data_IF_615442687682
#
_entry.id   IF_615442687682
#
_cell.length_a   1.000
_cell.length_b   1.000
_cell.length_c   1.000
_cell.angle_alpha   90.00
_cell.angle_beta   90.00
_cell.angle_gamma   90.00
#
_symmetry.space_group_name_H-M   'P 1'
#
loop_
_entity.id
_entity.type
_entity.pdbx_description
1 polymer ?
#
# COMPACT_ATOMS: atom_id res chain seq x y z
N UNK A 1 -12.79 14.08 25.79
CA UNK A 1 -11.74 14.86 24.75
C UNK A 1 -12.48 15.98 23.46
N UNK A 2 -11.48 16.92 24.24
CA UNK A 2 -12.06 17.98 23.27
C UNK A 2 -11.27 18.04 21.81
N UNK A 3 -12.16 17.89 21.11
CA UNK A 3 -11.50 18.40 19.53
C UNK A 3 -11.15 19.60 19.54
N UNK A 4 -9.54 19.44 19.45
CA UNK A 4 -9.01 20.95 19.33
C UNK A 4 -9.46 21.28 17.52
N UNK A 5 -9.08 23.00 16.61
CA UNK A 5 -9.78 23.30 15.73
C UNK A 5 -9.07 22.36 14.60
N UNK A 6 -10.05 21.88 13.99
CA UNK A 6 -10.25 21.16 12.71
C UNK A 6 -9.03 22.36 11.58
N UNK A 7 -8.12 22.06 12.16
CA UNK A 7 -7.28 23.07 10.80
C UNK A 7 -8.12 22.26 8.82
N UNK A 8 -8.80 23.03 7.93
CA UNK A 8 -9.12 22.59 6.81
C UNK A 8 -7.97 22.46 6.47
N UNK A 9 -7.75 21.12 5.70
CA UNK A 9 -6.66 20.41 4.86
C UNK A 9 -7.45 21.22 3.75
N UNK A 10 -7.04 21.70 3.01
CA UNK A 10 -7.74 21.63 0.95
C UNK A 10 -6.88 20.26 0.87
N UNK A 11 -7.53 19.15 0.48
CA UNK A 11 -7.02 18.22 -0.48
C UNK A 11 -7.29 18.58 -1.88
N UNK A 12 -5.79 19.87 -2.60
CA UNK A 12 -5.86 20.11 -3.54
C UNK A 12 -5.74 18.83 -4.48
N UNK A 13 -5.92 18.55 -5.78
CA UNK A 13 -5.25 18.29 -7.09
C UNK A 13 -4.18 17.67 -7.34
N UNK A 14 -2.73 18.39 -6.31
CA UNK A 14 -1.63 17.95 -6.18
C UNK A 14 -1.50 16.78 -5.08
N UNK A 15 -2.35 16.82 -4.05
CA UNK A 15 -2.66 15.75 -3.06
C UNK A 15 -3.26 14.62 -3.53
N UNK A 16 -4.05 14.34 -4.35
CA UNK A 16 -4.55 13.61 -4.99
C UNK A 16 -3.24 12.26 -5.87
N UNK A 17 -2.51 13.64 -6.87
CA UNK A 17 -1.99 13.00 -7.45
C UNK A 17 -0.75 12.70 -6.69
N UNK A 18 -0.13 12.92 -5.95
CA UNK A 18 0.70 12.83 -5.15
C UNK A 18 0.90 11.56 -4.19
N UNK A 19 -0.44 11.62 -3.76
CA UNK A 19 -1.10 10.22 -3.16
C UNK A 19 -1.55 9.22 -4.37
N UNK A 20 -1.66 9.42 -5.57
CA UNK A 20 -1.89 8.20 -6.44
C UNK A 20 -0.39 7.65 -6.67
N UNK A 21 0.67 8.73 -6.90
CA UNK A 21 2.04 8.39 -7.42
C UNK A 21 2.39 7.64 -6.45
N UNK A 22 2.34 8.27 -4.62
CA UNK A 22 2.97 6.98 -4.06
C UNK A 22 2.26 6.06 -3.74
N UNK A 23 1.10 5.33 -4.00
CA UNK A 23 0.74 3.88 -4.13
C UNK A 23 1.51 3.11 -5.68
N UNK A 24 1.20 4.27 -6.45
CA UNK A 24 1.85 3.34 -7.63
C UNK A 24 3.68 2.48 -7.77
N UNK A 25 4.00 4.22 -7.17
CA UNK A 25 5.65 3.73 -6.98
C UNK A 25 5.73 2.09 -5.65
N UNK A 26 5.11 2.49 -4.45
CA UNK A 26 5.00 1.22 -3.99
C UNK A 26 4.62 0.18 -4.38
N UNK A 27 3.78 -0.12 -5.27
CA UNK A 27 3.39 -1.11 -5.67
C UNK A 27 4.50 -1.99 -6.75
N UNK A 28 5.27 -0.64 -7.54
CA UNK A 28 6.16 -0.67 -8.30
C UNK A 28 7.48 -1.25 -7.34
N UNK A 29 7.57 -1.15 -6.58
CA UNK A 29 8.78 -1.30 -5.68
C UNK A 29 8.24 -2.97 -5.26
N UNK A 30 7.60 -3.12 -4.96
CA UNK A 30 6.90 -4.12 -3.36
C UNK A 30 6.33 -5.66 -5.06
N UNK A 31 5.31 -5.29 -5.77
CA UNK A 31 4.56 -5.92 -6.50
C UNK A 31 5.03 -6.47 -7.79
N UNK A 32 5.99 -5.06 -8.38
CA UNK A 32 6.73 -5.30 -9.38
C UNK A 32 8.10 -5.85 -9.26
N UNK A 33 9.11 -5.10 -8.83
CA UNK A 33 10.44 -5.05 -8.60
C UNK A 33 11.04 -6.34 -7.39
N UNK A 34 10.29 -6.35 -6.18
CA UNK A 34 10.34 -7.37 -5.09
C UNK A 34 10.15 -8.53 -4.74
N UNK A 35 8.40 -8.61 -5.27
CA UNK A 35 7.86 -9.99 -5.85
C UNK A 35 8.48 -10.90 -6.63
N UNK A 36 9.06 -10.15 -7.51
CA UNK A 36 9.49 -10.58 -9.18
C UNK A 36 10.82 -11.64 -8.60
N UNK A 37 11.37 -10.53 -7.85
CA UNK A 37 13.35 -11.03 -7.13
C UNK A 37 12.59 -12.32 -6.23
N UNK A 38 11.84 -12.60 -5.74
CA UNK A 38 11.10 -13.19 -4.53
C UNK A 38 10.68 -14.58 -4.94
N UNK A 39 9.86 -14.50 -6.01
CA UNK A 39 9.02 -15.53 -6.69
C UNK A 39 9.65 -16.87 -7.21
N UNK A 40 10.99 -17.01 -8.01
CA UNK A 40 11.60 -17.81 -7.98
C UNK A 40 11.67 -18.86 -6.65
N UNK A 41 11.55 -18.35 -5.65
CA UNK A 41 11.58 -18.85 -4.15
C UNK A 41 10.20 -19.58 -3.51
N UNK A 42 9.39 -18.82 -4.71
CA UNK A 42 7.76 -19.58 -4.15
C UNK A 42 6.74 -18.54 -3.68
N UNK A 43 5.82 -19.14 -4.72
CA UNK A 43 4.38 -17.43 -4.60
C UNK A 43 4.41 -17.43 -3.12
N UNK A 44 4.35 -18.20 -2.08
CA UNK A 44 4.22 -18.38 -0.59
C UNK A 44 4.97 -17.12 0.28
N UNK A 45 6.53 -17.69 -0.30
CA UNK A 45 7.45 -16.86 0.35
C UNK A 45 7.49 -15.13 -0.56
N UNK A 46 7.25 -15.26 -1.62
CA UNK A 46 6.71 -13.69 -2.28
C UNK A 46 6.05 -12.91 -1.66
N UNK A 47 5.06 -13.56 -1.62
CA UNK A 47 3.39 -12.91 -1.01
C UNK A 47 3.61 -12.74 0.38
N UNK A 48 4.28 -13.85 1.25
CA UNK A 48 4.55 -13.40 2.78
C UNK A 48 5.67 -12.31 3.13
N UNK A 49 6.83 -12.45 2.71
CA UNK A 49 7.96 -11.70 2.68
C UNK A 49 7.69 -10.09 2.15
N UNK A 50 7.01 -10.31 0.86
CA UNK A 50 6.46 -8.67 0.44
C UNK A 50 5.54 -7.98 1.42
N UNK A 51 4.51 -8.36 1.79
CA UNK A 51 3.24 -8.31 3.01
C UNK A 51 4.23 -7.43 3.58
N UNK A 52 5.03 -8.01 4.11
CA UNK A 52 5.68 -8.32 6.01
C UNK A 52 6.50 -6.86 5.84
N UNK A 53 7.31 -6.70 4.51
CA UNK A 53 8.17 -5.83 4.46
C UNK A 53 7.42 -4.54 4.47
N UNK A 54 6.28 -4.75 3.08
CA UNK A 54 5.34 -3.27 3.30
C UNK A 54 4.81 -2.54 4.39
N UNK A 55 4.43 -3.89 5.29
CA UNK A 55 3.70 -3.42 6.65
C UNK A 55 4.95 -2.94 8.02
N UNK A 56 5.82 -3.37 7.58
CA UNK A 56 7.13 -2.93 8.31
C UNK A 56 8.10 -1.50 7.92
N UNK A 57 8.06 -0.68 6.54
CA UNK A 57 8.28 0.22 6.36
C UNK A 57 7.30 0.93 6.74
N UNK A 58 6.09 0.90 7.31
CA UNK A 58 4.92 1.96 7.08
C UNK A 58 4.71 2.12 8.89
N UNK A 59 5.59 1.58 9.72
CA UNK A 59 5.47 2.07 11.19
C UNK A 59 6.34 2.97 11.21
N UNK A 60 7.23 3.53 10.70
CA UNK A 60 7.25 5.45 10.97
C UNK A 60 6.75 6.08 11.12
N UNK A 61 5.85 5.84 10.16
CA UNK A 61 4.64 6.45 9.85
C UNK A 61 3.46 6.95 10.26
N UNK A 62 2.92 5.51 10.34
CA UNK A 62 1.57 4.82 11.07
C UNK A 62 1.71 4.77 12.44
N UNK A 63 2.88 4.26 13.33
CA UNK A 63 3.00 3.79 14.23
C UNK A 63 2.69 1.74 14.39
N UNK A 64 2.77 1.33 15.54
CA UNK A 64 2.68 -0.18 15.42
C UNK A 64 1.79 -0.92 15.42
N UNK A 65 0.38 0.29 16.08
CA UNK A 65 -0.71 0.04 15.97
C UNK A 65 -1.70 -0.49 14.39
N UNK A 66 -0.86 0.41 13.69
CA UNK A 66 -1.71 0.29 12.13
C UNK A 66 -0.91 -0.79 11.37
N UNK A 67 0.36 -1.58 11.81
CA UNK A 67 0.81 -2.47 10.98
C UNK A 67 0.02 -4.08 10.97
N UNK A 68 -0.94 -4.32 11.69
CA UNK A 68 -1.46 -5.35 11.57
C UNK A 68 -2.51 -4.80 10.12
N UNK A 69 -2.92 -3.73 10.27
CA UNK A 69 -3.57 -3.62 9.01
C UNK A 69 -3.05 -3.33 7.56
N UNK A 70 -1.64 -2.35 7.81
CA UNK A 70 -0.90 -2.47 6.43
C UNK A 70 -0.26 -4.28 6.34
N UNK A 71 0.10 -5.12 7.42
CA UNK A 71 0.16 -6.67 6.95
C UNK A 71 -1.19 -7.08 5.94
N UNK A 72 -2.76 -6.80 6.47
CA UNK A 72 -3.64 -6.94 5.77
C UNK A 72 -3.28 -6.74 4.10
N UNK A 73 -3.31 -5.07 4.17
CA UNK A 73 -3.25 -4.94 3.15
C UNK A 73 -2.18 -5.10 2.01
N UNK A 74 -0.81 -5.34 2.52
CA UNK A 74 0.40 -6.04 2.23
C UNK A 74 -0.15 -7.52 1.50
N UNK A 75 -0.60 -8.28 2.58
CA UNK A 75 -1.45 -9.70 1.96
C UNK A 75 -2.37 -9.39 0.65
N UNK A 76 -2.99 -9.22 0.97
CA UNK A 76 -4.02 -8.74 -0.06
C UNK A 76 -3.72 -8.04 -1.09
N UNK A 77 -2.58 -7.05 -1.55
CA UNK A 77 -2.00 -6.77 -2.96
C UNK A 77 -1.20 -7.53 -3.34
N UNK A 78 -0.18 -8.35 -2.77
CA UNK A 78 0.45 -9.45 -2.97
C UNK A 78 -0.55 -10.81 -3.60
N UNK A 79 -1.61 -11.07 -3.23
CA UNK A 79 -2.20 -11.96 -3.57
C UNK A 79 -2.88 -11.92 -4.51
N UNK A 80 -3.30 -10.49 -5.15
CA UNK A 80 -3.79 -10.23 -6.28
C UNK A 80 -2.77 -10.08 -7.44
N UNK A 81 -1.52 -9.67 -7.06
CA UNK A 81 -0.94 -10.02 -8.01
C UNK A 81 -0.32 -11.46 -8.10
N UNK A 82 -0.39 -12.42 -7.31
CA UNK A 82 -0.46 -14.10 -7.40
C UNK A 82 -1.17 -14.30 -8.43
N UNK A 83 -2.68 -14.22 -7.81
CA UNK A 83 -4.14 -14.37 -8.77
C UNK A 83 -3.91 -13.82 -9.88
N UNK A 84 -3.76 -12.47 -10.37
CA UNK A 84 -3.90 -11.47 -11.82
C UNK A 84 -2.56 -12.50 -13.13
N UNK A 85 -1.51 -12.47 -12.12
CA UNK A 85 -0.20 -12.32 -12.77
C UNK A 85 0.63 -10.83 -12.60
N UNK A 86 -0.21 -10.03 -12.50
CA UNK A 86 0.18 -8.65 -13.02
C UNK A 86 0.32 -7.96 -11.43
N UNK A 87 1.09 -6.40 -11.64
CA UNK A 87 1.43 -5.58 -10.52
C UNK A 87 0.39 -4.63 -10.81
N UNK A 88 -0.12 -4.38 -12.12
CA UNK A 88 -1.25 -3.02 -12.14
C UNK A 88 -2.72 -3.56 -11.15
N UNK A 89 -2.82 -4.76 -11.05
CA UNK A 89 -4.36 -4.70 -10.48
C UNK A 89 -4.24 -4.37 -8.98
N UNK A 90 -3.20 -4.88 -8.48
CA UNK A 90 -2.53 -3.88 -6.95
C UNK A 90 -2.49 -2.90 -6.97
N UNK A 91 -1.54 -2.66 -7.69
CA UNK A 91 -1.10 -0.54 -8.22
C UNK A 91 -2.74 -0.09 -8.19
N UNK A 92 -4.16 -0.45 -8.75
CA UNK A 92 -4.98 0.26 -9.09
C UNK A 92 -6.08 0.02 -7.89
N UNK A 93 -5.90 -1.03 -7.23
CA UNK A 93 -6.73 -1.28 -6.27
C UNK A 93 -5.66 -0.34 -4.66
N UNK A 94 -4.43 0.07 -4.77
CA UNK A 94 -3.74 0.74 -3.44
C UNK A 94 -4.26 2.25 -3.93
N UNK A 95 -4.37 2.62 -5.62
CA UNK A 95 -4.29 3.96 -5.51
C UNK A 95 -5.75 4.75 -4.96
N UNK A 96 -6.99 3.25 -5.50
CA UNK A 96 -8.11 3.67 -5.63
C UNK A 96 -8.61 3.35 -3.42
N UNK A 97 -8.06 2.65 -2.89
CA UNK A 97 -7.99 3.18 -1.19
C UNK A 97 -7.50 3.89 -0.89
N UNK A 98 -6.34 4.86 -1.26
CA UNK A 98 -5.92 5.80 -1.02
C UNK A 98 -7.12 7.23 -1.26
N UNK A 99 -7.48 6.80 -2.05
CA UNK A 99 -8.42 7.74 -2.74
C UNK A 99 -9.80 8.10 -1.41
N UNK A 100 -10.24 6.60 -1.72
CA UNK A 100 -11.42 6.88 -0.68
C UNK A 100 -11.36 6.95 0.66
N UNK A 101 -9.67 6.84 1.68
CA UNK A 101 -9.48 7.35 2.51
C UNK A 101 -9.45 8.67 2.90
N UNK A 102 -9.00 9.64 1.47
CA UNK A 102 -8.59 11.18 1.60
C UNK A 102 -9.88 11.93 0.89
N UNK A 103 -10.78 11.44 -0.10
CA UNK A 103 -12.18 11.46 -0.26
C UNK A 103 -13.27 11.65 0.68
N UNK A 104 -13.91 13.07 1.04
CA UNK A 104 -14.99 12.68 1.52
C UNK A 104 -16.05 12.30 1.73
#
# INVERSE_FOLDING_TARGET
MVAGPRIPVHIGPEALALNALAAVSEEAFFRRFLYGRLVPFGAVAAVAATALLFALVHIPAYGVAAFWVDLGAGLLLSWQRWASGTWTVPAATHVAANLLVVLP
#
